data_IF_200907142068
#
_entry.id   IF_200907142068
#
_cell.length_a   1.000
_cell.length_b   1.000
_cell.length_c   1.000
_cell.angle_alpha   90.00
_cell.angle_beta   90.00
_cell.angle_gamma   90.00
#
_symmetry.space_group_name_H-M   'P 1'
#
loop_
_entity.id
_entity.type
_entity.pdbx_description
1 polymer ?
#
# COMPACT_ATOMS: atom_id res chain seq x y z
N UNK A 1 -6.60 30.34 -8.76
CA UNK A 1 -6.64 29.37 -9.00
C UNK A 1 -4.82 29.00 -8.65
N UNK A 2 -3.98 30.04 -8.39
CA UNK A 2 -2.62 29.71 -7.41
C UNK A 2 -2.68 28.76 -6.60
N UNK A 3 -1.39 27.72 -6.30
CA UNK A 3 -1.28 27.30 -4.89
C UNK A 3 -1.69 25.80 -5.12
N UNK A 4 -2.55 24.96 -6.26
CA UNK A 4 -2.68 23.65 -6.00
C UNK A 4 -1.08 23.14 -6.30
N UNK A 5 -0.58 22.26 -5.40
CA UNK A 5 0.42 21.83 -5.43
C UNK A 5 0.38 20.58 -6.06
N UNK A 6 -0.27 19.40 -6.14
CA UNK A 6 -0.76 18.55 -6.70
C UNK A 6 -2.07 17.80 -6.48
N UNK A 7 -2.81 17.08 -6.98
CA UNK A 7 -3.64 15.92 -6.67
C UNK A 7 -3.31 14.47 -6.63
N UNK A 8 -4.22 14.02 -5.61
CA UNK A 8 -4.00 12.56 -5.46
C UNK A 8 -5.21 11.45 -5.77
N UNK A 9 -5.02 10.38 -6.53
CA UNK A 9 -5.95 9.38 -6.78
C UNK A 9 -6.06 8.40 -6.37
N UNK A 10 -7.30 8.40 -5.42
CA UNK A 10 -7.54 7.15 -4.77
C UNK A 10 -8.26 6.07 -5.48
N UNK A 11 -7.34 4.96 -5.54
CA UNK A 11 -7.84 4.32 -6.92
C UNK A 11 -8.65 2.81 -6.20
N UNK A 12 -10.35 2.74 -6.76
CA UNK A 12 -10.59 1.78 -6.14
C UNK A 12 -10.78 0.35 -7.20
N UNK A 13 -10.16 -0.81 -6.91
CA UNK A 13 -10.10 -1.93 -7.86
C UNK A 13 -11.59 -3.13 -7.62
N UNK A 14 -12.03 -3.31 -8.68
CA UNK A 14 -12.48 -4.07 -8.60
C UNK A 14 -12.42 -5.60 -9.49
N UNK A 15 -11.48 -6.73 -9.09
CA UNK A 15 -11.21 -7.55 -9.54
C UNK A 15 -11.49 -9.38 -8.58
N UNK A 16 -11.44 -10.44 -9.22
CA UNK A 16 -11.67 -11.48 -9.02
C UNK A 16 -10.59 -12.13 -8.05
N UNK A 17 -10.48 -12.02 -6.87
CA UNK A 17 -8.87 -13.06 -6.69
C UNK A 17 -8.05 -13.82 -7.04
N UNK A 18 -6.62 -13.68 -7.30
CA UNK A 18 -5.69 -14.62 -8.52
C UNK A 18 -5.83 -16.04 -7.04
N UNK A 19 -5.89 -17.33 -8.57
CA UNK A 19 -5.50 -18.30 -7.82
C UNK A 19 -3.93 -18.55 -7.83
N UNK A 20 -3.04 -18.12 -8.30
CA UNK A 20 -2.02 -18.40 -8.51
C UNK A 20 -0.82 -17.16 -8.55
N UNK A 21 -0.14 -16.42 -8.42
CA UNK A 21 1.40 -15.67 -8.72
C UNK A 21 0.62 -15.05 -10.03
N UNK A 22 0.96 -16.36 -11.11
CA UNK A 22 0.71 -15.88 -12.67
C UNK A 22 0.00 -14.60 -13.18
N UNK A 23 -1.50 -15.06 -12.35
CA UNK A 23 -2.52 -14.21 -12.41
C UNK A 23 -2.24 -12.72 -11.91
N UNK A 24 -1.26 -12.73 -11.01
CA UNK A 24 -1.00 -11.03 -10.36
C UNK A 24 -0.57 -10.24 -11.45
N UNK A 25 -0.17 -10.57 -12.47
CA UNK A 25 0.56 -9.73 -13.61
C UNK A 25 -1.06 -8.88 -14.36
N UNK A 26 -2.16 -9.70 -14.71
CA UNK A 26 -3.27 -9.41 -15.01
C UNK A 26 -3.98 -7.76 -14.42
N UNK A 27 -3.94 -8.19 -12.65
CA UNK A 27 -4.22 -7.10 -12.39
C UNK A 27 -3.59 -6.08 -12.15
N UNK A 28 -1.89 -5.79 -11.94
CA UNK A 28 -1.12 -4.94 -12.30
C UNK A 28 -1.40 -4.20 -13.72
N UNK A 29 -1.53 -5.03 -14.49
CA UNK A 29 -1.70 -4.17 -16.06
C UNK A 29 -3.27 -3.59 -15.82
N UNK A 30 -3.89 -3.52 -15.35
CA UNK A 30 -5.64 -2.63 -14.97
C UNK A 30 -5.07 -1.77 -14.23
N UNK A 31 -4.35 -1.99 -12.99
CA UNK A 31 -3.70 -0.51 -11.81
C UNK A 31 -3.16 0.27 -13.06
N UNK A 32 -2.29 -0.32 -13.69
CA UNK A 32 -1.23 0.68 -14.51
C UNK A 32 -2.33 1.55 -15.57
N UNK A 33 -3.18 0.98 -16.20
CA UNK A 33 -4.24 1.53 -16.80
C UNK A 33 -4.81 2.28 -15.94
N UNK A 34 -5.73 1.98 -15.17
CA UNK A 34 -5.87 2.90 -14.58
C UNK A 34 -4.98 4.34 -14.12
N UNK A 35 -4.20 4.06 -14.12
CA UNK A 35 -2.91 5.23 -13.16
C UNK A 35 -2.46 6.38 -14.89
N UNK A 36 -2.97 5.60 -15.82
CA UNK A 36 -2.95 6.27 -17.20
C UNK A 36 -4.06 7.08 -17.26
N UNK A 37 -5.44 6.51 -17.01
CA UNK A 37 -6.29 7.16 -17.10
C UNK A 37 -6.84 8.68 -16.46
N UNK A 38 -6.03 8.43 -14.66
CA UNK A 38 -6.25 8.92 -14.18
C UNK A 38 -5.19 10.50 -14.23
N UNK A 39 -4.25 10.65 -14.55
CA UNK A 39 -3.45 11.31 -15.26
C UNK A 39 -3.48 11.90 -16.44
N UNK A 40 -4.20 10.94 -17.57
CA UNK A 40 -4.43 11.85 -18.56
C UNK A 40 -5.81 12.19 -18.41
N UNK A 41 -7.14 11.74 -17.97
CA UNK A 41 -8.41 12.04 -17.84
C UNK A 41 -8.53 13.48 -17.34
N UNK A 42 -7.59 13.79 -15.96
CA UNK A 42 -7.84 14.77 -15.22
C UNK A 42 -7.26 15.66 -15.70
N UNK A 43 -5.87 15.85 -16.77
CA UNK A 43 -5.10 16.64 -17.01
C UNK A 43 -5.02 18.26 -17.25
N UNK A 44 -6.62 18.13 -17.69
CA UNK A 44 -6.98 19.61 -17.96
C UNK A 44 -7.36 20.30 -16.48
N UNK A 45 -7.45 19.43 -15.60
CA UNK A 45 -8.44 19.84 -14.28
C UNK A 45 -7.49 19.94 -13.27
N UNK A 46 -6.55 18.98 -13.46
CA UNK A 46 -5.96 18.91 -11.66
C UNK A 46 -4.48 17.90 -12.05
N UNK A 47 -3.36 18.83 -11.71
CA UNK A 47 -1.71 17.86 -12.00
C UNK A 47 -1.89 16.72 -11.00
N UNK A 48 -2.23 15.64 -10.82
CA UNK A 48 -2.49 14.44 -10.54
C UNK A 48 -1.07 13.69 -10.13
N UNK A 49 -0.54 13.99 -9.20
CA UNK A 49 1.22 13.51 -9.07
C UNK A 49 1.06 11.70 -8.15
N UNK A 50 0.20 11.36 -7.10
CA UNK A 50 -0.05 10.45 -6.47
C UNK A 50 -1.07 9.63 -6.75
N UNK A 51 -0.87 8.40 -6.95
CA UNK A 51 -1.95 7.31 -7.12
C UNK A 51 -1.84 6.03 -5.94
N UNK A 52 -3.10 6.05 -5.45
CA UNK A 52 -3.16 4.97 -4.39
C UNK A 52 -3.91 3.97 -4.52
N UNK A 53 -3.37 2.68 -4.71
CA UNK A 53 -4.35 1.29 -4.63
C UNK A 53 -4.58 1.22 -3.54
N UNK A 54 -5.75 -0.21 -3.29
CA UNK A 54 -6.13 -0.65 -1.70
C UNK A 54 -5.34 -2.11 -1.53
N UNK A 55 -5.15 -2.30 -0.30
CA UNK A 55 -4.64 -3.55 -0.05
C UNK A 55 -5.46 -4.60 -0.50
N UNK A 56 -4.85 -5.52 -1.30
CA UNK A 56 -4.58 -7.06 -1.48
C UNK A 56 -5.51 -6.99 -3.02
N UNK A 57 -5.24 -5.01 -3.50
CA UNK A 57 -4.97 -5.14 -5.12
C UNK A 57 -4.49 -5.77 -5.69
N UNK A 58 -3.13 -6.44 -6.04
CA UNK A 58 -2.16 -7.25 -5.89
C UNK A 58 -2.92 -9.30 -5.81
N UNK A 59 -2.85 -9.29 -4.49
CA UNK A 59 -3.78 -10.93 -3.83
C UNK A 59 -4.02 -10.55 -2.41
N UNK A 60 -5.24 -11.18 -2.25
CA UNK A 60 -5.70 -11.68 -0.86
C UNK A 60 -5.12 -12.83 -0.51
N UNK A 61 -5.13 -12.67 0.94
CA UNK A 61 -4.49 -14.10 1.76
C UNK A 61 -5.61 -15.17 1.79
N UNK A 62 -6.06 -15.70 0.79
CA UNK A 62 -7.18 -16.43 0.16
C UNK A 62 -7.37 -17.76 0.99
N UNK A 63 -5.66 -18.59 1.09
CA UNK A 63 -5.90 -19.79 1.69
C UNK A 63 -5.28 -19.56 2.53
N UNK A 64 -5.57 -20.74 3.84
CA UNK A 64 -5.56 -20.44 5.51
C UNK A 64 -4.02 -20.52 5.91
N UNK A 65 -2.98 -20.83 5.27
CA UNK A 65 -1.98 -20.88 5.80
C UNK A 65 -0.88 -19.86 5.02
N UNK A 66 0.22 -19.74 5.94
CA UNK A 66 1.59 -18.91 5.26
C UNK A 66 2.11 -20.09 4.40
N UNK A 67 2.42 -21.28 4.89
CA UNK A 67 2.93 -22.49 3.36
C UNK A 67 1.97 -22.29 2.07
N UNK A 68 0.84 -22.65 2.25
CA UNK A 68 0.14 -22.57 1.32
C UNK A 68 0.02 -21.14 0.15
N UNK A 69 -0.20 -19.95 0.56
CA UNK A 69 0.40 -18.69 0.59
C UNK A 69 1.29 -18.39 -0.26
N UNK A 70 2.59 -19.38 0.75
CA UNK A 70 4.10 -19.21 -0.56
C UNK A 70 4.08 -20.00 -1.69
N UNK A 71 3.10 -21.15 -1.78
CA UNK A 71 3.29 -22.00 -2.48
C UNK A 71 2.33 -21.49 -4.07
N UNK A 72 1.28 -20.51 -3.73
CA UNK A 72 0.51 -20.28 -4.37
C UNK A 72 0.41 -18.62 -4.74
N UNK A 73 0.92 -17.60 -4.11
CA UNK A 73 0.51 -16.59 -4.05
C UNK A 73 1.42 -15.21 -3.78
N UNK A 74 2.88 -15.73 -2.86
CA UNK A 74 3.66 -14.81 -3.06
C UNK A 74 4.66 -14.41 -3.85
N UNK A 75 5.07 -13.29 -3.87
CA UNK A 75 6.46 -12.56 -4.86
C UNK A 75 7.12 -12.52 -3.97
N UNK A 76 9.04 -12.36 -4.53
CA UNK A 76 9.65 -11.31 -3.90
C UNK A 76 9.78 -9.93 -3.82
N UNK A 77 10.18 -8.90 -3.25
CA UNK A 77 10.44 -7.60 -3.57
C UNK A 77 11.74 -7.34 -3.80
N UNK A 78 12.46 -6.62 -4.80
CA UNK A 78 11.68 -6.13 -6.11
C UNK A 78 11.09 -7.75 -6.69
N UNK A 79 10.20 -7.28 -7.69
CA UNK A 79 9.87 -8.17 -8.57
C UNK A 79 9.77 -7.41 -10.22
N UNK A 80 9.37 -8.47 -11.14
CA UNK A 80 8.59 -7.85 -12.19
C UNK A 80 7.53 -6.82 -12.48
N UNK A 81 6.77 -7.03 -11.31
CA UNK A 81 5.39 -6.03 -11.41
C UNK A 81 5.86 -4.63 -10.68
N UNK A 82 6.94 -4.82 -9.76
CA UNK A 82 7.40 -3.41 -9.43
C UNK A 82 8.13 -2.19 -10.32
N UNK A 83 8.81 -3.26 -11.74
CA UNK A 83 9.13 -2.88 -12.55
C UNK A 83 8.18 -2.50 -13.25
N UNK A 84 7.61 -2.89 -13.66
CA UNK A 84 6.12 -2.24 -14.50
C UNK A 84 5.53 -0.87 -13.67
N UNK A 85 5.45 -0.88 -12.56
CA UNK A 85 5.20 0.31 -12.07
C UNK A 85 6.39 1.37 -11.78
N UNK A 86 7.34 1.08 -12.07
CA UNK A 86 8.91 2.21 -11.84
C UNK A 86 8.62 2.79 -13.19
N UNK A 87 8.41 1.93 -14.64
CA UNK A 87 8.39 2.70 -15.68
C UNK A 87 7.45 3.06 -15.93
N UNK A 88 6.08 3.30 -15.81
CA UNK A 88 5.08 3.64 -15.75
C UNK A 88 4.95 5.01 -14.86
N UNK A 89 5.74 5.09 -13.61
CA UNK A 89 6.07 6.22 -12.71
C UNK A 89 6.79 6.88 -13.42
N UNK A 90 7.94 6.50 -13.99
CA UNK A 90 8.95 7.23 -14.62
C UNK A 90 7.91 7.78 -16.14
N UNK A 91 7.19 7.00 -16.99
CA UNK A 91 6.85 8.00 -18.43
C UNK A 91 5.78 8.89 -17.68
N UNK A 92 5.12 9.34 -16.29
CA UNK A 92 3.83 9.78 -16.16
C UNK A 92 4.88 11.03 -15.51
N UNK A 93 5.82 10.37 -14.77
CA UNK A 93 6.58 11.45 -13.79
C UNK A 93 5.08 11.47 -12.65
N UNK A 94 5.18 10.21 -11.89
CA UNK A 94 3.86 10.52 -10.81
C UNK A 94 4.59 9.12 -9.90
N UNK A 95 4.15 9.36 -8.71
CA UNK A 95 4.43 8.56 -7.64
C UNK A 95 3.08 7.67 -7.32
N UNK A 96 3.18 6.56 -7.10
CA UNK A 96 2.10 4.79 -6.94
C UNK A 96 2.31 4.36 -5.90
N UNK A 97 1.42 4.56 -4.60
CA UNK A 97 1.31 3.70 -3.63
C UNK A 97 0.71 2.02 -3.90
N UNK A 98 1.16 0.92 -4.45
CA UNK A 98 0.81 -0.05 -5.08
C UNK A 98 -0.25 -0.35 -3.86
N UNK A 99 -0.80 -1.60 -4.30
CA UNK A 99 -1.57 -2.43 -3.62
C UNK A 99 -0.89 -3.30 -2.28
N UNK A 100 -0.87 -4.34 -2.14
CA UNK A 100 -0.38 -4.90 -1.69
C UNK A 100 0.38 -6.04 -1.94
N UNK A 101 1.34 -6.54 -1.55
CA UNK A 101 1.69 -8.02 -2.23
C UNK A 101 1.85 -8.88 -1.11
N UNK A 102 1.72 -10.49 -0.79
CA UNK A 102 2.03 -10.93 -0.24
C UNK A 102 3.61 -11.45 -0.50
N UNK A 103 4.31 -11.00 0.44
CA UNK A 103 6.14 -11.14 -0.19
C UNK A 103 6.31 -12.01 1.18
N UNK A 104 7.20 -12.79 -0.06
CA UNK A 104 8.46 -13.63 0.64
C UNK A 104 9.92 -13.04 0.24
N UNK A 105 10.18 -13.18 1.61
CA UNK A 105 11.92 -13.15 1.66
C UNK A 105 12.97 -14.11 1.62
N UNK A 106 14.18 -14.57 1.20
CA UNK A 106 14.78 -15.13 1.46
C UNK A 106 15.70 -15.08 3.03
N UNK A 107 15.75 -13.93 3.20
CA UNK A 107 16.33 -13.76 5.19
C UNK A 107 15.25 -14.47 5.69
N UNK A 108 14.00 -14.31 5.51
CA UNK A 108 12.79 -14.60 6.28
C UNK A 108 12.04 -15.62 6.02
N UNK A 109 13.05 -17.42 5.60
CA UNK A 109 12.64 -18.23 5.44
C UNK A 109 11.42 -18.44 5.96
N UNK A 110 9.91 -19.08 5.08
CA UNK A 110 8.94 -19.46 5.82
C UNK A 110 8.22 -18.72 6.45
N UNK A 111 8.46 -17.38 6.29
CA UNK A 111 7.57 -16.12 6.90
C UNK A 111 6.69 -15.85 5.41
N UNK A 112 5.71 -14.80 5.26
CA UNK A 112 4.84 -14.06 4.62
C UNK A 112 4.95 -12.96 5.31
N UNK A 113 5.01 -11.40 4.31
CA UNK A 113 4.36 -10.25 4.95
C UNK A 113 2.98 -9.98 3.92
N UNK A 114 2.73 -8.70 4.89
CA UNK A 114 1.92 -8.28 3.94
C UNK A 114 2.57 -7.06 3.59
N UNK A 115 2.92 -6.38 2.52
CA UNK A 115 3.91 -5.34 1.95
C UNK A 115 3.17 -4.57 0.99
N UNK A 116 3.32 -3.34 0.85
CA UNK A 116 3.26 -2.37 -0.07
C UNK A 116 4.14 -1.28 -0.54
N UNK A 117 4.47 -0.81 -1.66
CA UNK A 117 5.48 -0.25 -2.37
C UNK A 117 4.73 1.06 -2.61
N UNK A 118 5.70 2.16 -2.19
CA UNK A 118 5.80 3.23 -2.94
C UNK A 118 6.83 3.54 -4.13
N UNK A 119 6.35 3.75 -5.08
CA UNK A 119 7.00 3.70 -6.70
C UNK A 119 6.99 4.96 -6.79
N UNK A 120 7.85 5.67 -7.19
CA UNK A 120 7.95 6.73 -8.22
C UNK A 120 9.00 6.52 -9.21
N UNK A 121 9.35 7.86 -9.98
CA UNK A 121 10.16 7.47 -11.35
C UNK A 121 11.46 7.00 -11.53
N UNK A 122 12.02 7.02 -9.98
CA UNK A 122 13.27 6.81 -9.79
C UNK A 122 13.26 5.33 -9.44
N UNK A 123 12.15 4.29 -9.57
CA UNK A 123 11.90 3.24 -8.93
C UNK A 123 11.11 3.02 -7.68
N UNK A 124 11.76 1.99 -6.47
CA UNK A 124 11.16 1.62 -5.38
C UNK A 124 11.93 2.50 -4.44
N UNK A 125 10.69 3.44 -3.68
CA UNK A 125 11.44 4.43 -2.78
C UNK A 125 10.54 4.17 -1.51
N UNK A 126 10.29 3.47 -1.21
CA UNK A 126 9.74 2.98 0.31
C UNK A 126 9.19 1.42 0.29
N UNK A 127 9.59 0.45 0.77
CA UNK A 127 8.86 -0.72 0.76
C UNK A 127 8.38 -0.73 2.59
N UNK A 128 7.54 -0.94 3.05
CA UNK A 128 6.53 -1.28 4.23
C UNK A 128 5.50 -2.29 4.30
N UNK A 129 6.25 -2.99 5.01
CA UNK A 129 5.69 -4.22 5.97
C UNK A 129 4.85 -4.29 7.00
N UNK A 130 3.47 -4.74 7.32
CA UNK A 130 2.50 -4.26 7.76
C UNK A 130 2.82 -4.90 9.39
N UNK A 131 2.68 -4.00 10.13
CA UNK A 131 3.19 -3.83 11.70
C UNK A 131 1.90 -5.02 12.03
N UNK A 132 0.89 -4.68 12.02
CA UNK A 132 -0.48 -5.01 12.93
C UNK A 132 -1.21 -5.80 12.09
N UNK A 133 -1.05 -6.98 11.61
CA UNK A 133 -1.56 -7.99 11.10
C UNK A 133 -3.06 -8.52 11.53
N UNK A 134 -3.81 -8.37 10.43
CA UNK A 134 -5.49 -8.56 11.39
C UNK A 134 -5.68 -9.97 11.77
N UNK A 135 -5.38 -10.40 13.17
CA UNK A 135 -5.17 -11.76 13.60
C UNK A 135 -6.80 -11.69 14.00
N UNK A 136 -7.53 -13.13 13.52
CA UNK A 136 -6.47 -14.14 13.55
C UNK A 136 -7.14 -14.48 11.73
N UNK A 137 -7.77 -12.99 10.93
CA UNK A 137 -8.07 -13.33 9.78
C UNK A 137 -6.61 -13.93 8.46
N UNK A 138 -5.63 -13.17 9.40
CA UNK A 138 -4.41 -12.82 8.13
C UNK A 138 -3.53 -14.06 8.95
N UNK A 139 -2.51 -14.46 7.88
CA UNK A 139 -1.78 -15.56 7.84
C UNK A 139 -0.13 -14.81 8.02
N UNK A 140 -0.19 -13.56 7.91
CA UNK A 140 0.77 -12.76 7.82
C UNK A 140 1.64 -12.84 8.59
N UNK A 141 2.87 -12.50 8.61
CA UNK A 141 4.30 -12.44 10.01
C UNK A 141 3.90 -10.64 10.41
N UNK A 142 4.25 -10.22 11.56
CA UNK A 142 5.05 -8.87 11.59
C UNK A 142 6.04 -8.98 12.00
N UNK A 143 6.88 -7.95 11.37
CA UNK A 143 8.32 -7.84 11.45
C UNK A 143 8.78 -7.18 12.85
N UNK A 144 7.66 -6.99 13.21
CA UNK A 144 7.76 -6.29 15.16
C UNK A 144 8.12 -7.78 15.52
N UNK A 145 7.53 -8.68 15.19
CA UNK A 145 7.91 -10.65 15.69
C UNK A 145 9.07 -11.24 15.60
N UNK A 146 9.66 -10.43 14.74
CA UNK A 146 10.83 -10.97 14.19
C UNK A 146 12.29 -10.85 14.57
N UNK A 147 13.10 -11.44 15.25
CA UNK A 147 14.30 -11.34 16.19
C UNK A 147 14.88 -11.25 15.35
N UNK A 148 15.48 -10.27 15.67
CA UNK A 148 16.72 -9.61 14.66
C UNK A 148 16.34 -8.56 13.29
N UNK A 149 14.93 -7.69 13.26
CA UNK A 149 14.56 -7.66 11.91
C UNK A 149 15.33 -6.12 11.62
N UNK A 150 15.98 -6.05 10.70
CA UNK A 150 16.97 -4.83 10.34
C UNK A 150 16.05 -3.64 9.88
N UNK A 151 14.87 -3.85 9.26
CA UNK A 151 14.66 -3.09 8.14
C UNK A 151 14.00 -1.56 9.01
N UNK A 152 13.73 -0.49 8.60
CA UNK A 152 13.13 0.15 8.85
C UNK A 152 11.46 0.04 9.42
N UNK A 153 10.50 -0.52 10.27
CA UNK A 153 9.68 -0.68 10.44
C UNK A 153 8.77 0.39 9.51
N UNK A 154 9.01 1.77 9.83
CA UNK A 154 7.81 2.89 10.31
C UNK A 154 8.58 3.95 8.72
N UNK A 155 9.47 3.69 7.89
CA UNK A 155 10.12 4.51 7.01
C UNK A 155 9.11 5.38 5.76
N UNK A 156 9.69 6.79 5.63
CA UNK A 156 9.11 7.59 4.92
C UNK A 156 10.01 8.00 3.71
N UNK A 157 9.23 7.87 3.04
CA UNK A 157 9.96 8.25 1.06
C UNK A 157 9.92 10.21 1.93
N UNK A 158 11.01 10.72 0.89
CA UNK A 158 11.00 12.18 0.91
C UNK A 158 11.05 12.52 -0.67
N UNK A 159 9.85 13.19 -1.13
CA UNK A 159 9.40 13.44 -2.10
C UNK A 159 9.44 14.84 -2.85
N UNK A 160 9.79 15.46 -4.43
CA UNK A 160 9.00 16.74 -4.39
C UNK A 160 7.26 16.87 -4.30
N UNK A 161 6.66 15.63 -3.55
CA UNK A 161 5.13 16.27 -3.28
C UNK A 161 5.14 16.12 -2.12
N UNK A 162 6.08 16.16 -1.19
CA UNK A 162 6.42 15.79 -0.13
C UNK A 162 7.05 14.86 0.66
N UNK A 163 7.09 14.45 1.96
CA UNK A 163 7.07 13.30 2.82
C UNK A 163 6.00 12.39 3.28
N UNK A 164 6.31 11.09 1.91
CA UNK A 164 5.23 10.32 1.95
C UNK A 164 5.60 9.04 3.04
N UNK A 165 4.65 8.58 3.96
CA UNK A 165 4.08 7.49 4.90
C UNK A 165 3.43 6.45 4.24
N UNK A 166 3.41 5.63 4.35
CA UNK A 166 2.07 4.52 4.19
C UNK A 166 2.17 3.06 5.47
N UNK A 167 0.44 3.28 5.75
CA UNK A 167 0.39 2.04 6.35
C UNK A 167 -1.15 1.45 5.97
N UNK A 168 -0.64 0.11 6.33
CA UNK A 168 -1.72 -1.25 6.21
C UNK A 168 -3.15 -1.36 6.87
N UNK A 169 -4.13 -0.72 6.36
CA UNK A 169 -5.59 -1.43 7.15
C UNK A 169 -5.22 -1.12 8.29
N UNK A 170 -5.17 -2.63 9.06
CA UNK A 170 -5.57 -2.65 10.64
C UNK A 170 -4.31 -1.71 11.44
N UNK A 171 -2.88 -1.11 10.89
CA UNK A 171 -2.03 -1.04 11.45
C UNK A 171 -2.83 0.88 11.91
N UNK A 172 -4.20 1.25 10.76
CA UNK A 172 -4.69 2.50 11.54
C UNK A 172 -5.30 2.50 12.70
N UNK A 173 -5.47 1.53 13.45
CA UNK A 173 -6.42 1.22 14.37
C UNK A 173 -5.44 1.69 15.42
N UNK A 174 -4.11 1.76 15.58
CA UNK A 174 -2.78 1.57 16.65
C UNK A 174 -2.70 3.08 16.52
N UNK A 175 -2.56 4.13 16.99
CA UNK A 175 -1.90 5.43 17.24
C UNK A 175 -0.42 5.40 17.10
N UNK A 176 0.22 4.59 17.38
CA UNK A 176 1.65 4.68 17.46
C UNK A 176 2.19 4.20 16.38
N UNK A 177 1.35 3.80 15.60
CA UNK A 177 2.24 3.20 13.81
C UNK A 177 2.10 4.45 13.32
N UNK A 178 1.14 5.30 13.47
CA UNK A 178 0.91 6.76 12.48
C UNK A 178 1.64 7.61 13.15
N UNK A 179 1.53 8.15 14.32
CA UNK A 179 2.28 8.53 15.47
C UNK A 179 4.19 8.44 15.06
N UNK A 180 4.46 7.21 14.89
CA UNK A 180 6.00 7.09 14.35
C UNK A 180 6.24 7.22 13.01
N UNK A 181 5.34 7.28 12.26
CA UNK A 181 5.61 7.31 10.55
C UNK A 181 5.66 9.32 10.64
N UNK A 182 4.88 9.67 11.26
CA UNK A 182 4.75 11.22 11.78
C UNK A 182 6.50 11.60 12.15
N UNK A 183 6.93 11.18 13.21
CA UNK A 183 7.52 11.24 14.10
C UNK A 183 9.41 10.91 12.92
N UNK A 184 8.97 9.93 11.98
CA UNK A 184 9.62 9.90 11.09
C UNK A 184 9.59 10.90 9.80
N UNK A 185 8.88 12.05 10.31
CA UNK A 185 8.83 13.15 9.44
C UNK A 185 7.50 13.08 8.19
N UNK A 186 6.92 12.25 8.26
CA UNK A 186 5.34 12.17 6.81
C UNK A 186 4.94 13.08 7.47
N UNK A 187 4.43 14.00 6.11
CA UNK A 187 3.41 14.96 5.55
C UNK A 187 2.44 14.39 5.25
N UNK A 188 1.93 13.74 4.37
CA UNK A 188 1.24 12.95 3.97
C UNK A 188 1.24 11.28 4.72
N UNK A 189 -0.22 10.80 4.90
CA UNK A 189 -0.03 9.33 5.82
C UNK A 189 -0.94 8.72 4.63
N UNK A 190 -0.18 7.67 3.95
CA UNK A 190 -1.59 6.58 2.91
C UNK A 190 -1.68 5.79 3.84
N UNK A 191 -3.14 5.79 3.50
CA UNK A 191 -3.89 4.39 4.54
C UNK A 191 -4.72 3.20 3.09
N UNK A 192 -3.24 1.82 2.98
CA UNK A 192 -3.66 1.02 1.76
C UNK A 192 -4.45 0.26 2.69
N UNK A 193 -5.96 0.24 2.18
CA UNK A 193 -6.68 -0.86 3.07
C UNK A 193 -7.88 -1.82 2.26
N UNK A 194 -7.98 -2.88 2.76
CA UNK A 194 -9.08 -3.44 2.24
C UNK A 194 -10.30 -3.63 3.32
N UNK A 195 -10.43 -2.37 3.98
CA UNK A 195 -11.73 -2.75 5.37
C UNK A 195 -12.75 -3.14 4.58
N UNK A 196 -13.72 -3.84 5.29
CA UNK A 196 -15.36 -4.39 4.82
C UNK A 196 -16.11 -3.61 5.98
N UNK A 197 -17.51 -3.28 5.49
CA UNK A 197 -18.55 -3.63 6.67
C UNK A 197 -18.46 -4.60 7.60
N UNK A 198 -18.77 -4.73 8.85
CA UNK A 198 -19.16 -3.59 9.66
C UNK A 198 -18.43 -2.62 9.84
N UNK A 199 -17.36 -2.68 10.02
CA UNK A 199 -15.81 -1.68 10.06
C UNK A 199 -15.60 -0.46 9.02
N UNK A 200 -16.46 -1.02 7.80
CA UNK A 200 -15.94 0.25 6.64
C UNK A 200 -17.01 1.45 7.21
N UNK A 201 -17.46 1.90 5.81
CA UNK A 201 -17.74 3.25 6.04
C UNK A 201 -19.53 3.25 6.13
N UNK A 202 -20.39 2.20 6.68
CA UNK A 202 -21.52 2.05 7.07
C UNK A 202 -21.47 2.73 8.27
N UNK A 203 -22.63 2.86 8.57
CA UNK A 203 -23.36 3.52 10.08
C UNK A 203 -23.84 2.27 10.49
N UNK A 204 -23.53 1.80 12.43
CA UNK A 204 -23.41 3.04 13.31
C UNK A 204 -21.98 3.02 13.07
N UNK A 205 -20.94 1.84 12.78
CA UNK A 205 -19.78 1.79 12.75
C UNK A 205 -18.81 3.35 12.09
N UNK A 206 -18.98 3.08 10.82
CA UNK A 206 -18.03 4.10 10.23
C UNK A 206 -16.61 4.46 10.61
N UNK A 207 -16.17 3.48 10.86
CA UNK A 207 -14.64 3.47 11.26
C UNK A 207 -13.30 4.21 10.59
N UNK A 208 -13.79 3.93 9.41
CA UNK A 208 -12.96 4.16 8.39
C UNK A 208 -13.11 5.95 8.18
N UNK A 209 -14.16 6.46 8.29
CA UNK A 209 -14.57 8.02 8.42
C UNK A 209 -13.73 8.52 9.73
N UNK A 210 -13.87 8.13 11.11
CA UNK A 210 -13.86 8.17 12.03
C UNK A 210 -12.48 8.49 12.49
N UNK A 211 -11.59 6.98 12.50
CA UNK A 211 -10.58 6.52 12.45
C UNK A 211 -9.35 7.46 11.77
N UNK A 212 -9.86 8.05 9.92
CA UNK A 212 -9.43 8.74 9.18
C UNK A 212 -8.55 9.98 9.62
N UNK A 213 -10.11 10.53 10.35
CA UNK A 213 -9.82 12.18 10.82
C UNK A 213 -9.37 11.90 12.03
N UNK A 214 -9.23 11.21 12.63
CA UNK A 214 -8.93 11.30 14.10
C UNK A 214 -7.12 11.11 13.83
N UNK A 215 -6.51 10.03 13.18
CA UNK A 215 -5.19 10.37 12.92
C UNK A 215 -4.85 11.61 12.50
N UNK A 216 -5.65 12.14 11.18
CA UNK A 216 -4.93 12.91 10.38
C UNK A 216 -5.02 14.28 12.08
N UNK A 217 -5.78 14.41 12.60
CA UNK A 217 -6.11 15.80 13.48
C UNK A 217 -4.79 15.57 14.28
N UNK A 218 -4.72 14.43 15.03
CA UNK A 218 -3.48 13.82 16.08
C UNK A 218 -1.89 14.45 15.90
N UNK A 219 -1.57 14.13 14.29
CA UNK A 219 -0.82 14.16 13.92
C UNK A 219 -0.12 14.97 12.90
N UNK A 220 -0.49 16.67 13.33
CA UNK A 220 -0.17 18.01 12.83
C UNK A 220 0.86 18.76 13.28
#
# INVERSE_FOLDING_TARGET
MDTLRYSAAACQVDLPNPQTRAEIGKKVTRMLAMTQQAVEGYSPFLPVKLLVFPEFAHAAPVYASAAELRRHLTVPIPNEHTERYAAKAAELDVYIQTGTFLEEDPAWPGKVFNSTCLIGPDGILLKYRKVNPWIPFEAHVSPHDLEGYRDEMFPVARTPIGNLGAAICYDWLFPEALRQLTANGAEVLIRVSAYMDPWGATAPMDWWTVVNRCRALENT
#
